data_IF_090780442871
#
_entry.id   IF_090780442871
#
_cell.length_a   1.000
_cell.length_b   1.000
_cell.length_c   1.000
_cell.angle_alpha   90.00
_cell.angle_beta   90.00
_cell.angle_gamma   90.00
#
_symmetry.space_group_name_H-M   'P 1'
#
loop_
_entity.id
_entity.type
_entity.pdbx_description
1 polymer ?
#
# COMPACT_ATOMS: atom_id res chain seq x y z
N UNK A 1 -12.68 -16.57 -12.84
CA UNK A 1 -13.82 -17.56 -13.20
C UNK A 1 -14.74 -16.28 -12.67
N UNK A 2 -15.06 -15.98 -11.92
CA UNK A 2 -15.99 -14.92 -11.35
C UNK A 2 -16.48 -13.79 -12.38
N UNK A 3 -15.10 -13.08 -13.76
CA UNK A 3 -15.48 -12.42 -14.49
C UNK A 3 -16.26 -13.15 -15.80
N UNK A 4 -16.39 -14.47 -15.77
CA UNK A 4 -17.24 -15.46 -16.64
C UNK A 4 -18.54 -15.96 -15.83
N UNK A 5 -18.75 -15.46 -15.28
CA UNK A 5 -20.35 -15.70 -14.32
C UNK A 5 -21.40 -15.05 -15.47
N UNK A 6 -21.18 -14.47 -16.51
CA UNK A 6 -22.11 -14.62 -17.65
C UNK A 6 -22.33 -15.98 -18.24
N UNK A 7 -21.44 -16.47 -18.06
CA UNK A 7 -21.64 -17.85 -18.65
C UNK A 7 -22.54 -19.08 -17.75
N UNK A 8 -22.65 -18.85 -16.70
CA UNK A 8 -23.76 -19.40 -16.24
C UNK A 8 -25.13 -19.16 -16.26
N UNK A 9 -25.74 -20.45 -16.52
CA UNK A 9 -27.19 -20.69 -17.20
C UNK A 9 -27.97 -20.84 -16.17
N UNK A 10 -28.09 -20.85 -14.97
CA UNK A 10 -28.38 -21.27 -13.68
C UNK A 10 -29.60 -19.66 -13.79
N UNK A 11 -30.80 -19.53 -12.53
CA UNK A 11 -31.31 -18.35 -12.14
C UNK A 11 -31.30 -18.14 -10.96
N UNK A 12 -29.54 -18.61 -10.17
CA UNK A 12 -29.25 -18.07 -8.72
C UNK A 12 -29.25 -17.34 -8.57
N UNK A 13 -28.57 -16.48 -9.52
CA UNK A 13 -28.29 -14.88 -9.13
C UNK A 13 -29.20 -14.36 -10.06
N UNK A 14 -29.51 -12.97 -9.50
CA UNK A 14 -30.00 -12.08 -10.24
C UNK A 14 -28.86 -11.52 -11.46
N UNK A 15 -29.03 -10.44 -12.61
CA UNK A 15 -28.87 -9.91 -13.35
C UNK A 15 -27.75 -9.14 -12.02
N UNK A 16 -28.07 -7.98 -11.16
CA UNK A 16 -27.55 -7.35 -10.88
C UNK A 16 -26.60 -7.66 -9.38
N UNK A 17 -26.81 -9.10 -8.96
CA UNK A 17 -25.87 -10.02 -8.47
C UNK A 17 -24.95 -10.19 -9.03
N UNK A 18 -24.92 -10.72 -10.49
CA UNK A 18 -23.90 -11.20 -11.56
C UNK A 18 -23.02 -9.87 -11.50
N UNK A 19 -24.03 -8.82 -12.46
CA UNK A 19 -22.62 -7.33 -12.38
C UNK A 19 -21.81 -6.53 -11.14
N UNK A 20 -22.52 -7.00 -10.16
CA UNK A 20 -21.96 -7.08 -8.73
C UNK A 20 -20.37 -8.06 -8.57
N UNK A 21 -20.58 -8.95 -8.04
CA UNK A 21 -19.67 -10.03 -8.32
C UNK A 21 -18.85 -10.07 -9.16
N UNK A 22 -19.45 -9.67 -10.52
CA UNK A 22 -18.30 -9.27 -11.68
C UNK A 22 -17.68 -8.48 -11.13
N UNK A 23 -17.79 -7.00 -10.97
CA UNK A 23 -16.78 -5.98 -10.61
C UNK A 23 -16.51 -6.16 -9.45
N UNK A 24 -16.64 -6.87 -8.18
CA UNK A 24 -15.72 -7.36 -7.26
C UNK A 24 -14.40 -8.11 -8.08
N UNK A 25 -14.77 -8.86 -8.62
CA UNK A 25 -13.61 -9.32 -9.17
C UNK A 25 -12.88 -8.97 -10.03
N UNK A 26 -13.28 -7.84 -10.76
CA UNK A 26 -12.34 -6.78 -11.93
C UNK A 26 -11.44 -5.70 -10.56
N UNK A 27 -12.09 -5.94 -9.59
CA UNK A 27 -11.11 -4.78 -8.83
C UNK A 27 -10.69 -5.80 -7.99
N UNK A 28 -10.37 -7.01 -7.80
CA UNK A 28 -9.34 -7.74 -7.12
C UNK A 28 -8.31 -7.70 -8.10
N UNK A 29 -8.51 -8.55 -9.28
CA UNK A 29 -7.85 -8.52 -10.53
C UNK A 29 -7.12 -7.50 -10.69
N UNK A 30 -7.34 -6.17 -10.82
CA UNK A 30 -6.56 -5.03 -11.19
C UNK A 30 -6.08 -4.88 -10.00
N UNK A 31 -6.21 -4.83 -8.76
CA UNK A 31 -5.11 -4.88 -7.47
C UNK A 31 -3.84 -5.56 -7.74
N UNK A 32 -4.21 -7.13 -8.03
CA UNK A 32 -3.63 -7.82 -8.19
C UNK A 32 -2.13 -7.66 -9.40
N UNK A 33 -2.60 -7.30 -10.51
CA UNK A 33 -2.29 -6.65 -11.93
C UNK A 33 -1.03 -5.50 -11.64
N UNK A 34 -1.90 -4.62 -10.88
CA UNK A 34 -1.35 -3.61 -10.43
C UNK A 34 0.25 -3.52 -9.78
N UNK A 35 -0.02 -4.61 -8.27
CA UNK A 35 1.26 -5.23 -7.60
C UNK A 35 2.12 -5.88 -8.59
N UNK A 36 1.73 -6.84 -9.55
CA UNK A 36 2.70 -7.31 -10.49
C UNK A 36 3.35 -6.19 -11.22
N UNK A 37 2.81 -5.37 -11.82
CA UNK A 37 3.60 -4.45 -13.41
C UNK A 37 4.08 -3.54 -12.41
N UNK A 38 3.94 -2.81 -11.43
CA UNK A 38 4.87 -2.19 -9.92
C UNK A 38 6.13 -2.71 -10.15
N UNK A 39 6.32 -4.27 -9.81
CA UNK A 39 7.70 -5.12 -9.14
C UNK A 39 8.17 -5.46 -10.37
N UNK A 40 7.53 -5.99 -11.73
CA UNK A 40 8.26 -6.94 -12.60
C UNK A 40 8.10 -6.23 -14.26
N UNK A 41 7.23 -4.97 -14.39
CA UNK A 41 7.19 -4.19 -15.38
C UNK A 41 6.16 -5.13 -16.43
N UNK A 42 6.90 -5.60 -17.51
CA UNK A 42 6.04 -6.25 -19.02
C UNK A 42 5.78 -7.79 -17.90
N UNK A 43 4.24 -8.10 -18.27
CA UNK A 43 3.98 -9.48 -17.83
C UNK A 43 2.67 -9.66 -18.24
N UNK A 44 2.16 -11.32 -18.83
CA UNK A 44 1.08 -11.93 -19.35
C UNK A 44 0.05 -11.11 -18.65
N UNK A 45 -1.01 -10.08 -19.47
CA UNK A 45 -2.29 -10.06 -19.25
C UNK A 45 -3.19 -11.25 -19.46
N UNK A 46 -3.74 -12.07 -18.43
CA UNK A 46 -4.60 -12.65 -18.64
C UNK A 46 -5.53 -12.38 -17.79
N UNK A 47 -7.24 -12.41 -19.16
CA UNK A 47 -8.16 -11.92 -18.63
C UNK A 47 -9.58 -12.84 -18.54
N UNK A 48 -9.23 -14.27 -19.72
CA UNK A 48 -10.11 -15.23 -20.04
C UNK A 48 -8.71 -16.37 -19.28
N UNK A 49 -10.20 -17.50 -18.47
CA UNK A 49 -9.02 -19.15 -18.31
C UNK A 49 -9.20 -19.41 -19.60
N UNK A 50 -8.58 -20.33 -19.93
CA UNK A 50 -7.84 -21.06 -20.81
C UNK A 50 -8.60 -22.74 -21.24
N UNK A 51 -8.75 -23.08 -22.07
CA UNK A 51 -9.85 -24.43 -22.17
C UNK A 51 -9.53 -25.40 -21.67
N UNK A 52 -9.92 -26.34 -21.06
CA UNK A 52 -9.49 -27.44 -21.02
C UNK A 52 -8.79 -28.22 -22.35
N UNK A 53 -7.66 -29.19 -22.18
CA UNK A 53 -7.05 -29.46 -23.11
C UNK A 53 -7.62 -30.63 -23.58
N UNK A 54 -8.11 -31.39 -24.54
CA UNK A 54 -8.50 -32.52 -25.00
C UNK A 54 -7.97 -32.99 -26.27
N UNK A 55 -7.91 -34.36 -26.66
CA UNK A 55 -7.49 -34.86 -28.15
C UNK A 55 -7.54 -34.06 -29.03
N UNK A 56 -9.09 -33.32 -29.20
CA UNK A 56 -9.95 -32.36 -30.12
C UNK A 56 -9.58 -30.96 -30.40
N UNK A 57 -8.79 -30.35 -29.28
CA UNK A 57 -8.31 -28.98 -29.01
C UNK A 57 -7.25 -28.57 -28.88
N UNK A 58 -6.44 -29.77 -29.11
CA UNK A 58 -4.68 -29.17 -28.17
C UNK A 58 -4.05 -28.17 -29.10
N UNK A 59 -4.38 -28.37 -30.14
CA UNK A 59 -3.75 -27.46 -31.08
C UNK A 59 -4.19 -25.74 -30.97
N UNK A 60 -5.61 -25.99 -30.65
CA UNK A 60 -5.61 -24.32 -30.26
C UNK A 60 -6.18 -23.92 -28.81
N UNK A 61 -6.11 -24.68 -28.12
CA UNK A 61 -6.04 -24.83 -26.71
C UNK A 61 -4.64 -24.50 -25.82
N UNK A 62 -4.16 -25.29 -26.00
CA UNK A 62 -2.15 -25.56 -26.05
C UNK A 62 -1.45 -24.02 -26.06
N UNK A 63 -1.63 -23.19 -26.89
CA UNK A 63 -0.69 -21.69 -27.16
C UNK A 63 -1.50 -20.83 -26.00
N UNK A 64 -2.97 -21.16 -25.07
CA UNK A 64 -3.78 -19.82 -24.52
C UNK A 64 -2.59 -20.23 -23.26
N UNK A 65 -2.00 -21.51 -23.12
CA UNK A 65 -1.05 -21.45 -21.94
C UNK A 65 0.30 -20.95 -21.52
N UNK A 66 0.64 -20.91 -22.81
CA UNK A 66 1.85 -19.68 -23.27
C UNK A 66 1.70 -18.35 -23.38
N UNK A 67 0.80 -17.25 -22.70
CA UNK A 67 0.35 -16.43 -23.45
C UNK A 67 1.97 -15.28 -23.80
N UNK A 68 1.83 -14.39 -24.54
CA UNK A 68 2.66 -13.19 -24.65
C UNK A 68 3.02 -12.42 -23.51
N UNK A 69 3.86 -12.33 -23.05
CA UNK A 69 4.33 -10.88 -22.20
C UNK A 69 3.37 -9.23 -23.01
N UNK A 70 2.47 -8.97 -22.42
CA UNK A 70 2.60 -7.65 -22.79
C UNK A 70 3.45 -6.39 -21.78
N UNK A 71 3.42 -5.08 -22.33
CA UNK A 71 4.05 -4.28 -22.23
C UNK A 71 3.47 -3.71 -20.58
N UNK A 72 4.25 -2.92 -20.10
CA UNK A 72 3.83 -2.10 -18.89
C UNK A 72 2.51 -1.24 -19.03
N UNK A 73 2.62 -0.19 -20.15
CA UNK A 73 1.49 0.45 -21.02
C UNK A 73 -0.04 -0.50 -20.90
N UNK A 74 0.42 -1.52 -21.36
CA UNK A 74 -1.02 -2.74 -21.63
C UNK A 74 -1.71 -3.24 -20.81
N UNK A 75 -0.97 -3.36 -19.96
CA UNK A 75 -1.30 -3.98 -18.47
C UNK A 75 -2.09 -2.64 -17.56
N UNK A 76 -1.56 -1.26 -17.54
CA UNK A 76 -1.88 -0.63 -16.88
C UNK A 76 -3.45 -0.06 -17.95
N UNK A 77 -3.24 -0.14 -18.85
CA UNK A 77 -4.78 0.12 -19.90
C UNK A 77 -6.20 -0.94 -18.96
N UNK A 78 -5.40 -2.01 -19.24
CA UNK A 78 -6.10 -3.37 -18.65
C UNK A 78 -6.93 -3.25 -17.14
N UNK A 79 -6.02 -2.92 -16.33
CA UNK A 79 -6.27 -2.13 -14.81
C UNK A 79 -7.13 -0.85 -14.95
N UNK A 80 -7.12 -0.20 -15.76
CA UNK A 80 -7.98 1.02 -15.76
C UNK A 80 -9.21 0.73 -16.73
N UNK A 81 -9.51 -0.01 -17.25
CA UNK A 81 -10.17 -1.03 -18.30
C UNK A 81 -11.31 -1.26 -17.23
N UNK A 82 -10.55 -2.18 -16.10
CA UNK A 82 -11.38 -2.81 -15.09
C UNK A 82 -11.60 -2.52 -14.18
N UNK A 83 -11.07 -1.09 -13.56
CA UNK A 83 -11.62 -0.17 -12.36
C UNK A 83 -12.49 0.63 -13.27
N UNK A 84 -12.87 1.05 -14.48
CA UNK A 84 -13.35 2.20 -14.47
C UNK A 84 -15.37 1.32 -15.07
N UNK A 85 -15.06 -0.11 -15.40
CA UNK A 85 -16.71 -1.10 -15.15
C UNK A 85 -16.89 -1.24 -14.15
N UNK A 86 -15.55 -1.75 -12.80
CA UNK A 86 -16.25 -1.64 -12.05
C UNK A 86 -16.87 -1.21 -10.66
N UNK A 87 -16.42 0.65 -11.10
CA UNK A 87 -16.69 1.18 -9.95
C UNK A 87 -18.45 1.19 -10.50
N UNK A 88 -19.27 1.38 -11.41
CA UNK A 88 -20.50 1.34 -11.89
C UNK A 88 -21.37 0.30 -11.43
N UNK A 89 -20.77 -0.79 -10.84
CA UNK A 89 -21.94 -2.12 -10.64
C UNK A 89 -21.07 -2.69 -9.00
N UNK A 90 -19.94 -2.52 -8.68
CA UNK A 90 -19.52 -2.79 -7.35
C UNK A 90 -19.89 -2.23 -6.17
N UNK A 91 -20.40 -2.52 -4.89
CA UNK A 91 -20.54 -2.18 -4.12
C UNK A 91 -20.29 -1.10 -3.25
N UNK A 92 -21.40 0.11 -2.58
CA UNK A 92 -20.71 1.22 -1.70
C UNK A 92 -20.13 0.57 -0.81
N UNK A 93 -19.23 1.81 -0.16
CA UNK A 93 -18.51 1.72 1.03
C UNK A 93 -19.57 0.92 2.14
N UNK A 94 -19.16 0.25 3.01
CA UNK A 94 -20.26 -0.50 3.98
C UNK A 94 -18.94 -0.32 5.48
N UNK A 95 -19.62 0.53 6.33
CA UNK A 95 -18.47 1.05 7.49
C UNK A 95 -18.31 -0.13 8.51
N UNK A 96 -18.98 -1.11 8.39
CA UNK A 96 -18.81 -2.09 9.36
C UNK A 96 -18.38 -3.17 8.72
N UNK A 97 -17.65 -3.10 7.53
CA UNK A 97 -17.34 -3.91 6.53
C UNK A 97 -16.34 -3.61 5.74
N UNK A 98 -14.20 -3.85 6.06
CA UNK A 98 -13.95 -2.99 5.15
C UNK A 98 -13.42 -4.43 4.53
N UNK A 99 -13.91 -5.54 4.25
CA UNK A 99 -12.65 -6.56 3.46
C UNK A 99 -13.67 -6.90 2.01
N UNK A 100 -14.34 -5.75 1.75
CA UNK A 100 -15.40 -6.17 0.75
C UNK A 100 -14.83 -5.28 -0.33
N UNK A 101 -14.63 -5.61 -2.00
CA UNK A 101 -14.39 -4.94 -2.75
C UNK A 101 -14.95 -3.95 -3.74
N UNK A 102 -15.29 -2.64 -3.22
CA UNK A 102 -16.33 -1.59 -2.98
C UNK A 102 -15.75 -0.76 -4.19
N UNK A 103 -16.32 0.19 -4.41
CA UNK A 103 -16.61 1.43 -5.36
C UNK A 103 -15.39 1.95 -4.88
N UNK A 104 -15.34 2.48 -3.56
CA UNK A 104 -14.25 3.17 -2.87
C UNK A 104 -12.90 2.34 -2.85
N UNK A 105 -12.52 1.14 -3.25
CA UNK A 105 -11.53 0.32 -3.45
C UNK A 105 -11.05 0.81 -4.73
N UNK A 106 -11.60 0.90 -5.36
CA UNK A 106 -11.62 0.64 -6.94
C UNK A 106 -11.52 2.32 -7.53
N UNK A 107 -12.15 3.09 -6.68
CA UNK A 107 -11.74 4.68 -6.59
C UNK A 107 -10.17 5.36 -6.34
N UNK A 108 -9.87 4.51 -5.35
CA UNK A 108 -8.63 4.41 -4.67
C UNK A 108 -7.45 3.91 -5.50
N UNK A 109 -7.61 2.91 -5.98
CA UNK A 109 -6.68 2.01 -7.37
C UNK A 109 -6.91 2.89 -8.74
N UNK A 110 -7.88 3.77 -8.80
CA UNK A 110 -7.97 4.21 -10.10
C UNK A 110 -7.07 6.04 -9.71
N UNK A 111 -7.05 6.52 -8.50
CA UNK A 111 -6.30 7.26 -8.38
C UNK A 111 -4.77 7.49 -8.50
N UNK A 112 -4.15 5.09 -7.48
CA UNK A 112 -3.10 4.98 -7.60
C UNK A 112 -2.63 4.98 -9.05
N UNK A 113 -3.19 4.54 -9.84
CA UNK A 113 -2.94 4.34 -11.24
C UNK A 113 -2.47 5.30 -12.04
N UNK A 114 -3.78 6.59 -11.85
CA UNK A 114 -3.24 7.86 -12.53
C UNK A 114 -2.21 8.62 -11.76
N UNK A 115 -1.76 8.05 -10.92
CA UNK A 115 0.06 8.71 -10.44
C UNK A 115 1.04 8.05 -11.03
N UNK A 116 0.79 7.23 -11.40
CA UNK A 116 1.95 6.21 -12.26
C UNK A 116 2.32 6.47 -13.14
N UNK A 117 3.76 6.50 -13.73
CA UNK A 117 3.81 7.21 -15.31
C UNK A 117 3.31 6.92 -16.75
N UNK A 118 2.58 5.61 -16.96
CA UNK A 118 2.24 5.51 -17.87
C UNK A 118 0.89 5.87 -18.03
N UNK A 119 -0.05 5.84 -16.59
CA UNK A 119 -1.41 6.72 -17.15
C UNK A 119 -1.20 8.29 -16.29
N UNK A 120 -0.16 8.66 -16.15
CA UNK A 120 -0.53 10.26 -15.16
C UNK A 120 -0.84 11.08 -15.59
N UNK A 121 -2.37 11.08 -15.25
CA UNK A 121 -3.00 12.66 -14.82
C UNK A 121 -3.38 13.13 -13.39
N UNK A 122 -2.85 13.97 -13.10
CA UNK A 122 -2.93 14.40 -11.90
C UNK A 122 -4.27 14.68 -11.33
N UNK A 123 -5.22 15.62 -12.74
CA UNK A 123 -6.49 16.22 -12.70
C UNK A 123 -7.74 14.62 -12.17
N UNK A 124 -7.25 13.68 -12.75
CA UNK A 124 -7.91 12.24 -12.22
C UNK A 124 -7.69 12.06 -10.83
N UNK A 125 -6.04 11.96 -11.06
CA UNK A 125 -5.64 11.57 -9.29
C UNK A 125 -7.12 12.59 -8.13
N UNK A 126 -6.75 13.74 -8.34
CA UNK A 126 -7.51 14.13 -7.39
C UNK A 126 -8.88 14.47 -7.09
N UNK A 127 -9.43 14.34 -8.28
CA UNK A 127 -11.01 13.18 -8.99
C UNK A 127 -11.41 12.53 -7.89
N UNK A 128 -10.41 11.05 -7.98
CA UNK A 128 -10.97 10.01 -7.47
C UNK A 128 -10.59 9.92 -5.80
N UNK A 129 -9.57 10.87 -5.64
CA UNK A 129 -8.66 10.89 -4.30
C UNK A 129 -10.37 11.91 -3.78
N UNK A 130 -10.74 12.59 -4.59
CA UNK A 130 -12.41 13.38 -3.90
C UNK A 130 -13.29 12.48 -3.46
N UNK A 131 -13.33 11.66 -4.95
CA UNK A 131 -14.82 10.48 -4.68
C UNK A 131 -14.52 9.74 -3.32
N UNK A 132 -13.39 9.58 -3.28
CA UNK A 132 -13.43 8.63 -1.84
C UNK A 132 -13.61 9.29 -0.42
N UNK A 133 -12.99 10.67 -0.42
CA UNK A 133 -13.05 11.08 0.52
C UNK A 133 -14.95 11.54 0.78
N UNK A 134 -15.82 11.63 -0.34
CA UNK A 134 -17.18 12.00 -0.53
C UNK A 134 -17.84 10.60 0.10
N UNK A 135 -17.03 9.23 -0.17
CA UNK A 135 -17.99 7.70 0.47
C UNK A 135 -17.84 8.04 1.76
N UNK A 136 -17.15 8.93 2.58
CA UNK A 136 -17.14 9.07 4.00
C UNK A 136 -16.28 8.33 4.67
N UNK A 137 -14.72 8.03 4.29
CA UNK A 137 -14.05 8.36 4.52
C UNK A 137 -13.17 9.58 5.18
N UNK A 138 -11.98 9.50 6.54
CA UNK A 138 -11.93 10.05 7.29
C UNK A 138 -10.13 9.66 8.18
N UNK A 139 -9.10 10.31 8.40
CA UNK A 139 -8.69 10.19 9.70
C UNK A 139 -9.03 9.68 11.24
N UNK A 140 -8.57 8.48 11.57
CA UNK A 140 -8.36 8.10 12.55
C UNK A 140 -8.14 9.18 14.07
N UNK A 141 -8.48 9.33 15.04
CA UNK A 141 -8.29 10.15 15.67
C UNK A 141 -6.73 10.09 16.69
N UNK A 142 -6.79 8.76 16.60
CA UNK A 142 -5.68 7.96 17.52
C UNK A 142 -4.87 7.32 16.46
N UNK A 143 -3.83 7.12 16.31
CA UNK A 143 -2.86 6.25 15.22
C UNK A 143 -3.11 5.10 15.86
N UNK A 144 -3.11 4.91 17.28
CA UNK A 144 -3.29 3.10 17.91
C UNK A 144 -4.30 2.51 17.42
N UNK A 145 -5.17 3.41 16.71
CA UNK A 145 -6.84 2.58 16.27
C UNK A 145 -6.42 1.22 15.18
N UNK A 146 -5.35 2.05 14.46
CA UNK A 146 -5.31 1.23 13.07
C UNK A 146 -4.23 0.01 13.29
N UNK A 147 -3.60 -0.10 14.29
CA UNK A 147 -2.17 -1.02 14.26
C UNK A 147 -2.45 -1.58 16.13
N UNK A 148 -2.86 -1.09 16.87
CA UNK A 148 -3.02 -1.17 18.22
C UNK A 148 -3.72 -2.98 18.37
N UNK A 149 -3.32 -3.06 19.94
CA UNK A 149 -4.14 -4.79 20.05
C UNK A 149 -5.62 -4.03 21.42
N UNK A 150 -5.93 -4.62 21.81
CA UNK A 150 -7.36 -4.88 22.69
C UNK A 150 -6.41 -4.77 23.81
N UNK A 151 -7.31 -4.19 25.44
CA UNK A 151 -6.58 -4.40 26.33
C UNK A 151 -5.95 -5.90 26.76
N UNK A 152 -6.44 -6.96 26.09
CA UNK A 152 -6.31 -8.16 26.65
C UNK A 152 -5.58 -8.44 26.01
N UNK A 153 -4.58 -7.93 24.76
CA UNK A 153 -3.34 -8.57 23.84
C UNK A 153 -4.18 -9.39 23.46
N UNK A 154 -5.28 -9.69 22.99
CA UNK A 154 -5.80 -11.06 22.25
C UNK A 154 -6.19 -11.02 20.63
N UNK A 155 -6.52 -9.37 20.46
CA UNK A 155 -7.09 -9.01 19.33
C UNK A 155 -6.82 -8.12 18.58
N UNK A 156 -6.99 -7.44 17.21
CA UNK A 156 -6.79 -5.82 17.28
C UNK A 156 -7.14 -4.75 18.12
N UNK A 157 -7.03 -3.79 18.52
CA UNK A 157 -7.79 -2.80 18.88
C UNK A 157 -9.06 -2.23 18.22
N UNK A 158 -8.53 -2.09 17.25
CA UNK A 158 -10.26 -1.79 15.81
C UNK A 158 -9.87 -2.83 14.64
N UNK A 159 -11.09 -2.57 14.38
CA UNK A 159 -11.30 -3.25 12.54
C UNK A 159 -12.29 -2.65 11.93
N UNK A 160 -12.38 -2.26 10.64
CA UNK A 160 -13.40 -1.33 9.80
C UNK A 160 -12.86 -0.30 10.20
N UNK A 161 -12.06 0.49 10.33
CA UNK A 161 -11.98 1.56 11.29
C UNK A 161 -12.52 2.99 9.63
N UNK A 162 -12.76 4.07 10.18
CA UNK A 162 -13.34 4.67 9.28
C UNK A 162 -11.85 5.26 8.74
N UNK A 163 -10.67 5.21 8.84
CA UNK A 163 -9.43 5.69 7.63
C UNK A 163 -9.48 4.04 6.86
N UNK A 164 -9.62 2.97 7.16
CA UNK A 164 -9.36 1.68 6.54
C UNK A 164 -10.74 2.27 5.60
N UNK A 165 -10.38 1.31 4.07
CA UNK A 165 -10.73 1.13 2.92
C UNK A 165 -10.42 -0.50 2.66
N UNK A 166 -9.64 -0.72 2.68
CA UNK A 166 -9.48 -2.28 2.23
C UNK A 166 -8.56 -2.99 3.59
N UNK A 167 -9.38 -4.03 4.24
CA UNK A 167 -9.06 -4.60 5.12
C UNK A 167 -8.66 -6.27 4.46
N UNK A 168 -7.29 -6.82 5.01
CA UNK A 168 -7.27 -8.41 5.07
C UNK A 168 -7.17 -8.54 6.99
N UNK A 169 -8.57 -9.34 7.28
CA UNK A 169 -8.78 -9.77 8.53
C UNK A 169 -8.56 -10.68 8.78
N UNK A 170 -7.74 -11.38 10.42
CA UNK A 170 -7.66 -12.54 10.96
C UNK A 170 -8.05 -12.66 11.93
N UNK A 171 -7.87 -14.27 12.35
CA UNK A 171 -8.64 -14.72 13.66
C UNK A 171 -7.74 -15.66 14.14
N UNK A 172 -7.89 -16.14 15.24
CA UNK A 172 -6.97 -16.99 16.16
C UNK A 172 -7.07 -18.44 15.30
N UNK A 173 -7.40 -19.12 14.22
CA UNK A 173 -7.66 -19.80 13.82
C UNK A 173 -7.13 -19.57 12.53
N UNK A 174 -6.68 -18.71 11.59
CA UNK A 174 -6.01 -18.56 10.16
C UNK A 174 -4.99 -17.33 10.71
N UNK A 175 -3.92 -17.38 11.45
CA UNK A 175 -3.46 -15.77 12.01
C UNK A 175 -2.64 -15.55 10.64
N UNK A 176 -2.18 -14.28 10.65
CA UNK A 176 -1.10 -13.78 9.29
C UNK A 176 0.03 -13.79 9.83
N UNK A 177 0.37 -14.19 8.58
CA UNK A 177 2.21 -14.82 8.30
C UNK A 177 2.56 -13.16 8.55
N UNK A 178 2.24 -12.21 8.41
CA UNK A 178 3.45 -11.12 8.30
C UNK A 178 4.09 -10.87 9.70
N UNK A 179 3.70 -11.92 10.81
CA UNK A 179 4.27 -11.32 12.39
C UNK A 179 5.32 -12.69 11.88
N UNK A 180 5.31 -13.49 11.52
CA UNK A 180 6.26 -14.52 11.12
C UNK A 180 7.26 -13.93 10.23
N UNK A 181 7.12 -13.59 9.07
CA UNK A 181 8.07 -12.89 8.16
C UNK A 181 9.01 -11.60 8.34
N UNK A 182 7.98 -10.39 9.05
CA UNK A 182 8.24 -9.41 9.48
C UNK A 182 8.72 -8.85 10.59
N UNK A 183 7.84 -9.62 11.49
CA UNK A 183 7.95 -9.09 12.96
C UNK A 183 7.53 -10.42 13.56
N UNK A 184 7.94 -10.16 15.34
CA UNK A 184 7.21 -11.36 15.87
C UNK A 184 5.95 -11.32 16.29
N UNK A 185 5.33 -12.40 16.56
CA UNK A 185 4.01 -12.05 17.73
C UNK A 185 4.68 -11.91 18.92
N UNK A 186 4.60 -9.91 18.95
CA UNK A 186 5.19 -9.06 20.42
C UNK A 186 4.01 -8.99 21.39
N UNK A 187 2.79 -9.67 21.25
CA UNK A 187 2.11 -9.80 22.37
C UNK A 187 2.17 -11.20 23.46
N UNK A 188 2.57 -12.31 22.23
CA UNK A 188 2.93 -13.44 22.99
C UNK A 188 4.31 -13.81 22.55
N UNK A 189 5.27 -13.21 22.71
CA UNK A 189 6.87 -12.80 22.92
C UNK A 189 7.13 -14.46 23.38
N UNK A 190 8.09 -14.88 22.45
CA UNK A 190 9.01 -16.43 22.44
C UNK A 190 9.97 -16.05 21.84
N UNK A 191 11.17 -16.30 22.87
CA UNK A 191 12.40 -15.87 22.44
C UNK A 191 13.28 -16.94 21.92
N UNK A 192 12.39 -17.84 21.29
CA UNK A 192 13.29 -18.97 20.85
C UNK A 192 12.61 -18.58 19.05
N UNK A 193 12.16 -17.95 18.99
CA UNK A 193 11.73 -17.77 17.70
C UNK A 193 12.99 -16.52 16.73
N UNK A 194 13.21 -17.57 15.86
CA UNK A 194 14.49 -17.30 15.13
C UNK A 194 14.18 -16.49 13.57
N UNK A 195 13.01 -16.55 13.39
CA UNK A 195 12.43 -16.83 12.10
C UNK A 195 12.42 -14.74 11.48
N UNK A 196 12.08 -14.05 12.51
CA UNK A 196 11.96 -12.63 12.27
C UNK A 196 13.31 -11.72 11.62
N UNK A 197 13.94 -12.45 10.63
CA UNK A 197 14.64 -11.33 9.70
C UNK A 197 14.63 -10.74 9.07
N UNK A 198 13.13 -10.81 8.29
CA UNK A 198 13.19 -10.63 6.49
C UNK A 198 13.22 -9.10 7.12
N UNK A 199 12.40 -8.11 7.89
CA UNK A 199 12.41 -6.63 7.95
C UNK A 199 12.98 -6.13 8.86
N UNK A 200 13.68 -5.80 9.38
CA UNK A 200 14.05 -4.53 10.35
C UNK A 200 14.10 -3.54 9.77
N UNK A 201 13.68 -2.63 11.06
CA UNK A 201 13.83 -1.16 10.58
C UNK A 201 15.35 -0.29 10.52
N UNK A 202 15.63 0.39 9.28
CA UNK A 202 16.44 0.71 8.91
C UNK A 202 16.65 1.95 10.14
N UNK A 203 18.11 2.18 10.69
CA UNK A 203 18.21 3.06 10.80
C UNK A 203 18.41 4.57 10.68
N UNK A 204 18.11 4.94 9.25
CA UNK A 204 17.88 6.05 8.74
C UNK A 204 16.16 6.44 9.26
N UNK A 205 15.66 5.28 8.88
CA UNK A 205 14.20 5.62 9.53
C UNK A 205 14.10 5.85 10.43
N UNK A 206 15.07 5.24 11.64
CA UNK A 206 14.78 5.27 13.00
C UNK A 206 15.35 6.90 13.27
N UNK A 207 16.17 7.20 12.75
CA UNK A 207 16.69 8.30 12.83
C UNK A 207 15.80 10.08 12.46
N UNK A 208 14.99 9.19 11.23
CA UNK A 208 14.18 10.35 10.66
C UNK A 208 12.50 10.52 11.53
N UNK A 209 12.23 9.55 12.43
CA UNK A 209 11.24 9.35 13.50
C UNK A 209 11.84 10.42 14.37
N UNK A 210 13.19 10.12 15.02
CA UNK A 210 13.46 10.98 15.77
C UNK A 210 13.73 12.62 15.17
N UNK A 211 14.54 12.54 14.26
CA UNK A 211 14.70 13.93 13.96
C UNK A 211 13.61 14.77 14.02
N UNK A 212 12.30 14.74 13.66
CA UNK A 212 10.84 15.16 13.40
C UNK A 212 10.07 15.45 14.71
N UNK A 213 10.73 14.23 15.81
CA UNK A 213 9.95 14.29 17.28
C UNK A 213 8.79 13.36 16.81
N UNK A 214 8.66 12.52 16.28
CA UNK A 214 7.63 11.67 16.06
C UNK A 214 7.07 10.75 16.72
N UNK A 215 6.87 10.99 17.85
CA UNK A 215 6.57 9.78 18.76
C UNK A 215 5.14 9.11 18.63
N UNK A 216 4.23 10.05 18.42
CA UNK A 216 2.97 9.09 18.08
C UNK A 216 3.44 8.33 17.22
N UNK A 217 3.72 8.39 16.00
CA UNK A 217 3.72 7.41 15.05
C UNK A 217 4.75 6.24 14.73
N UNK A 218 6.08 6.99 16.14
CA UNK A 218 7.07 5.96 16.06
C UNK A 218 7.06 4.26 17.13
N UNK A 219 6.12 5.01 18.24
CA UNK A 219 5.61 3.66 19.05
C UNK A 219 5.07 2.34 18.92
N UNK A 220 4.17 3.48 17.41
CA UNK A 220 3.18 2.51 16.86
C UNK A 220 3.95 1.75 15.82
N UNK A 221 4.83 1.98 15.17
CA UNK A 221 5.60 1.39 14.32
C UNK A 221 6.81 0.66 14.34
N UNK A 222 7.61 0.87 15.64
CA UNK A 222 8.98 0.39 15.74
C UNK A 222 9.05 0.13 17.46
N UNK A 223 8.77 -1.15 17.91
CA UNK A 223 9.89 -1.53 19.26
C UNK A 223 10.94 -2.13 19.79
N UNK A 224 11.31 -2.24 20.62
CA UNK A 224 12.24 -2.66 21.13
C UNK A 224 12.63 -3.30 21.93
N UNK A 225 13.41 -4.77 21.67
CA UNK A 225 13.26 -6.11 22.32
C UNK A 225 15.04 -6.59 22.31
N UNK A 226 15.31 -7.44 23.35
CA UNK A 226 15.83 -8.70 23.38
C UNK A 226 16.33 -8.96 22.42
N UNK A 227 17.15 -9.62 21.41
CA UNK A 227 17.52 -10.38 20.64
C UNK A 227 18.92 -10.60 20.40
N UNK A 228 19.21 -11.91 20.50
CA UNK A 228 20.46 -12.77 20.49
C UNK A 228 20.89 -13.40 19.36
N UNK A 229 19.83 -13.26 18.19
CA UNK A 229 20.47 -14.10 16.98
C UNK A 229 21.15 -12.87 15.45
N UNK A 230 20.90 -11.81 15.76
CA UNK A 230 21.71 -10.28 15.27
C UNK A 230 22.59 -9.49 15.65
N UNK A 231 23.94 -9.27 15.43
CA UNK A 231 24.63 -8.11 15.55
C UNK A 231 24.52 -6.80 14.82
N UNK A 232 23.47 -6.42 13.82
CA UNK A 232 22.90 -5.40 13.56
C UNK A 232 22.63 -4.57 14.61
N UNK A 233 22.22 -4.76 15.32
CA UNK A 233 21.77 -3.74 16.57
C UNK A 233 22.15 -4.29 17.90
N UNK A 234 22.55 -3.79 18.82
CA UNK A 234 22.90 -4.19 20.09
C UNK A 234 21.87 -5.07 20.53
N UNK A 235 22.28 -6.40 21.27
CA UNK A 235 21.24 -7.35 21.81
C UNK A 235 20.55 -6.99 22.19
N UNK A 236 20.31 -6.54 23.40
CA UNK A 236 19.43 -5.52 24.08
C UNK A 236 18.89 -4.51 24.30
N UNK A 237 18.74 -4.41 22.55
CA UNK A 237 18.40 -2.89 21.98
C UNK A 237 17.81 -3.01 20.26
N UNK A 238 17.24 -4.06 20.21
CA UNK A 238 16.94 -4.54 19.18
C UNK A 238 15.70 -4.25 18.39
N UNK A 239 15.38 -3.38 17.35
CA UNK A 239 14.18 -2.86 16.82
C UNK A 239 13.72 -3.87 15.68
N UNK A 240 12.00 -4.34 16.33
CA UNK A 240 11.14 -4.71 15.54
C UNK A 240 10.05 -3.78 15.00
N UNK A 241 9.89 -3.82 13.32
CA UNK A 241 8.37 -3.96 12.54
C UNK A 241 7.31 -4.23 14.01
N UNK A 242 6.16 -2.93 14.39
CA UNK A 242 5.30 -3.45 15.03
C UNK A 242 4.09 -3.10 14.96
N UNK A 243 3.88 -2.66 13.80
CA UNK A 243 2.23 -2.12 12.49
C UNK A 243 1.67 -3.56 12.97
N UNK A 244 2.35 -4.51 12.88
CA UNK A 244 1.98 -6.66 12.65
C UNK A 244 2.41 -6.87 13.91
N UNK A 245 1.59 -6.39 14.96
CA UNK A 245 2.28 -7.26 16.18
C UNK A 245 1.78 -8.43 16.27
N UNK A 246 0.73 -9.34 16.20
CA UNK A 246 -0.15 -10.48 16.28
C UNK A 246 -0.11 -11.06 14.92
N UNK A 247 -0.34 -12.20 15.15
CA UNK A 247 -1.49 -13.63 14.11
C UNK A 247 -2.65 -12.81 13.98
N UNK A 248 -3.56 -12.23 14.64
CA UNK A 248 -4.62 -11.40 14.45
C UNK A 248 -4.75 -9.97 14.19
N UNK A 249 -3.61 -9.64 13.71
CA UNK A 249 -3.63 -7.88 13.30
C UNK A 249 -3.76 -8.21 11.64
N UNK A 250 -4.87 -7.22 11.59
CA UNK A 250 -5.21 -6.90 10.45
C UNK A 250 -4.01 -6.40 9.36
N UNK A 251 -4.27 -6.89 7.91
CA UNK A 251 -3.32 -6.30 7.00
C UNK A 251 -4.10 -4.96 6.46
N UNK A 252 -3.60 -4.09 6.74
CA UNK A 252 -4.67 -2.72 5.93
C UNK A 252 -4.24 -2.43 4.65
N UNK A 253 -4.40 -2.94 3.63
CA UNK A 253 -4.06 -2.91 2.35
C UNK A 253 -4.03 -1.50 1.48
N UNK A 254 -5.48 -0.47 1.75
CA UNK A 254 -5.50 0.83 1.36
C UNK A 254 -6.28 1.41 2.55
N UNK A 255 -5.94 2.56 2.95
CA UNK A 255 -6.39 3.36 3.96
C UNK A 255 -6.35 4.64 3.62
N UNK A 256 -7.02 6.22 3.72
CA UNK A 256 -7.42 7.35 3.61
C UNK A 256 -6.46 8.05 3.67
N UNK A 257 -5.41 8.07 4.77
CA UNK A 257 -4.18 9.07 4.98
C UNK A 257 -3.23 8.60 3.65
N UNK A 258 -3.48 7.47 2.80
CA UNK A 258 -2.33 7.14 1.73
C UNK A 258 -2.73 8.04 0.28
N UNK A 259 -4.47 7.97 0.51
CA UNK A 259 -5.35 8.73 -0.87
C UNK A 259 -4.99 10.34 -0.37
N UNK A 260 -5.22 10.79 0.88
CA UNK A 260 -4.71 12.13 1.33
C UNK A 260 -3.60 12.73 0.39
N UNK A 261 -2.12 12.14 1.30
CA UNK A 261 -1.32 12.44 0.33
C UNK A 261 -0.74 12.07 -0.65
N UNK A 262 -1.58 11.21 -1.88
CA UNK A 262 -1.71 11.03 -2.81
C UNK A 262 -2.22 12.10 -3.61
N UNK A 263 -3.12 12.40 -2.91
CA UNK A 263 -4.30 13.96 -3.70
C UNK A 263 -3.18 15.33 -3.47
N UNK A 264 -2.02 15.05 -2.32
CA UNK A 264 -1.46 16.29 -1.80
C UNK A 264 -0.18 16.48 -3.28
N UNK A 265 0.43 15.33 -3.48
CA UNK A 265 1.03 14.92 -4.53
C UNK A 265 1.01 15.22 -5.46
N UNK A 266 -0.55 14.85 -5.89
CA UNK A 266 -1.04 15.74 -7.02
C UNK A 266 -1.35 16.96 -7.16
N UNK A 267 -1.72 18.07 -6.28
CA UNK A 267 -1.57 19.38 -6.09
C UNK A 267 0.01 20.00 -6.34
N UNK A 268 0.54 19.15 -5.81
CA UNK A 268 2.07 19.37 -5.94
C UNK A 268 2.55 19.53 -7.24
N UNK A 269 2.38 18.47 -8.05
CA UNK A 269 3.07 18.23 -9.22
C UNK A 269 1.90 18.49 -10.57
N UNK A 270 0.70 18.84 -10.40
CA UNK A 270 0.24 19.38 -11.63
C UNK A 270 0.55 20.77 -12.21
N UNK A 271 -0.33 21.23 -13.43
CA UNK A 271 0.60 21.99 -14.15
C UNK A 271 0.46 23.41 -13.78
N UNK A 272 -0.40 23.57 -12.95
CA UNK A 272 -0.80 24.64 -12.16
C UNK A 272 -0.81 24.26 -10.47
N UNK A 273 0.65 24.09 -9.52
CA UNK A 273 0.70 23.42 -8.35
C UNK A 273 -0.19 24.35 -7.27
N UNK A 274 -1.23 23.77 -6.55
CA UNK A 274 -1.67 24.84 -5.60
C UNK A 274 -0.68 23.69 -4.48
N UNK A 275 0.28 24.16 -3.89
CA UNK A 275 1.12 23.88 -2.28
C UNK A 275 0.26 24.75 -1.35
N UNK A 276 -0.25 25.32 -1.23
CA UNK A 276 -1.52 25.91 -0.03
C UNK A 276 -1.94 24.50 0.49
N UNK A 277 -3.42 24.31 -0.72
CA UNK A 277 -3.80 23.05 -0.66
C UNK A 277 -3.33 21.69 -0.50
N UNK A 278 -1.84 21.58 -0.85
CA UNK A 278 -0.75 20.25 -0.21
C UNK A 278 -0.82 20.67 1.00
N UNK A 279 -0.30 21.74 1.32
CA UNK A 279 0.45 21.53 2.97
C UNK A 279 -0.58 21.40 3.96
N UNK A 280 -2.27 22.12 4.19
CA UNK A 280 -2.99 21.78 4.65
C UNK A 280 -3.53 19.94 4.77
N UNK A 281 -3.09 19.78 3.09
CA UNK A 281 -3.23 18.33 3.64
C UNK A 281 -2.13 17.53 4.27
N UNK A 282 -1.10 17.99 4.21
CA UNK A 282 -0.13 17.12 4.81
C UNK A 282 0.16 17.69 6.85
N UNK A 283 -0.55 18.84 6.55
CA UNK A 283 -0.42 19.08 8.41
C UNK A 283 -2.12 18.93 8.72
N UNK A 284 -2.69 18.24 8.23
CA UNK A 284 -3.54 17.17 8.85
C UNK A 284 -3.46 16.34 9.42
N UNK A 285 -2.42 15.24 8.34
CA UNK A 285 -1.83 14.19 8.85
C UNK A 285 -0.75 14.38 10.24
N UNK A 286 0.02 15.52 9.82
CA UNK A 286 0.96 15.71 11.09
C UNK A 286 0.29 16.45 12.14
N UNK A 287 -0.76 16.89 12.10
CA UNK A 287 -1.69 17.38 13.25
C UNK A 287 -2.19 16.11 14.37
N UNK A 288 -2.38 14.99 13.35
CA UNK A 288 -3.21 13.62 14.05
C UNK A 288 -1.59 12.96 14.86
N UNK A 289 -0.55 13.39 14.28
CA UNK A 289 0.84 12.58 14.88
C UNK A 289 1.18 13.69 15.82
N UNK A 290 0.61 14.99 16.28
CA UNK A 290 0.33 16.21 17.28
C UNK A 290 2.42 16.73 16.75
N UNK A 291 2.53 16.85 15.32
CA UNK A 291 3.57 17.60 14.57
C UNK A 291 2.87 18.94 14.47
N UNK A 292 3.93 20.17 14.20
CA UNK A 292 3.67 21.46 13.98
C UNK A 292 3.72 21.55 12.42
N UNK A 293 2.90 22.17 12.28
CA UNK A 293 2.45 22.53 10.64
C UNK A 293 3.23 23.15 9.97
N UNK A 294 3.73 22.79 8.37
CA UNK A 294 4.64 23.47 7.58
C UNK A 294 5.25 24.80 8.10
N UNK A 295 6.52 24.99 7.69
CA UNK A 295 7.07 26.23 7.84
C UNK A 295 6.58 26.71 6.14
N UNK A 296 6.59 28.16 6.70
CA UNK A 296 6.18 29.05 5.61
C UNK A 296 7.20 29.02 4.02
N UNK A 297 8.45 28.68 4.76
CA UNK A 297 9.38 28.33 3.46
C UNK A 297 9.68 27.44 3.03
N UNK A 298 8.58 26.48 3.27
CA UNK A 298 8.36 24.79 2.53
C UNK A 298 7.16 25.06 1.93
N UNK A 299 6.18 25.38 2.35
CA UNK A 299 4.64 26.29 1.67
C UNK A 299 4.89 27.11 0.36
N UNK A 300 6.03 27.70 0.24
CA UNK A 300 6.30 28.44 -0.59
C UNK A 300 7.10 28.28 -1.74
N UNK A 301 7.61 26.65 -1.70
CA UNK A 301 8.64 26.07 -2.73
C UNK A 301 7.91 24.28 -2.91
N UNK A 302 7.92 24.48 -4.49
CA UNK A 302 7.62 23.65 -4.92
C UNK A 302 8.40 21.91 -4.15
N UNK A 303 9.63 21.90 -4.83
CA UNK A 303 10.83 20.87 -4.39
C UNK A 303 10.77 20.67 -2.73
N UNK A 304 10.92 21.54 -2.06
CA UNK A 304 10.98 21.73 -0.58
C UNK A 304 9.37 21.15 0.26
N UNK A 305 8.86 21.87 -0.66
CA UNK A 305 7.07 20.53 -0.62
C UNK A 305 7.17 19.25 -0.91
N UNK A 306 7.61 19.06 -2.15
CA UNK A 306 7.50 17.93 -2.45
C UNK A 306 8.39 16.69 -1.75
N UNK A 307 9.76 17.37 -1.47
CA UNK A 307 10.62 16.70 -0.03
C UNK A 307 9.75 16.10 0.91
N UNK A 308 8.84 17.42 1.51
CA UNK A 308 8.28 17.36 3.29
C UNK A 308 6.96 16.40 2.83
N UNK A 309 6.67 16.28 1.58
CA UNK A 309 5.27 15.25 0.94
C UNK A 309 5.79 14.09 1.26
N UNK A 310 7.48 13.49 0.56
CA UNK A 310 8.22 12.23 0.33
C UNK A 310 8.42 11.99 2.01
N UNK A 311 8.74 12.84 2.82
CA UNK A 311 9.57 12.54 4.11
C UNK A 311 7.57 11.90 4.90
N UNK A 312 6.66 13.05 4.81
CA UNK A 312 5.45 12.56 5.69
C UNK A 312 5.09 11.34 5.00
N UNK A 313 4.89 10.68 3.86
CA UNK A 313 4.41 9.87 3.29
C UNK A 313 5.26 8.43 3.63
N UNK A 314 6.86 8.25 3.93
CA UNK A 314 7.70 7.67 4.93
C UNK A 314 7.31 7.49 5.99
N UNK A 315 7.10 8.44 6.97
CA UNK A 315 6.94 8.20 8.13
C UNK A 315 5.21 7.56 8.78
N UNK A 316 4.16 8.41 7.74
CA UNK A 316 2.89 8.23 8.26
C UNK A 316 2.89 6.68 7.37
N UNK A 317 3.39 5.90 6.25
CA UNK A 317 3.35 4.74 5.71
C UNK A 317 4.17 3.58 6.14
N UNK A 318 5.00 4.17 6.91
CA UNK A 318 6.23 3.25 7.47
C UNK A 318 5.60 1.71 7.57
N UNK A 319 6.47 0.68 6.90
CA UNK A 319 5.60 -0.69 6.48
C UNK A 319 5.03 -0.92 5.67
N UNK A 320 4.24 -0.30 5.43
CA UNK A 320 3.10 -0.54 4.65
C UNK A 320 3.82 -1.14 2.94
N UNK A 321 4.59 -1.04 2.67
CA UNK A 321 5.04 -1.52 1.25
C UNK A 321 4.83 -0.16 -0.04
N UNK A 322 4.43 1.03 0.57
CA UNK A 322 4.43 2.10 -0.29
C UNK A 322 5.78 2.82 -0.59
N UNK A 323 6.65 2.88 0.12
CA UNK A 323 8.03 3.81 0.24
C UNK A 323 8.51 3.56 -0.95
N UNK A 324 9.25 2.19 -1.88
CA UNK A 324 9.95 1.97 -3.32
C UNK A 324 9.12 2.90 -4.27
N UNK A 325 7.69 2.18 -4.24
CA UNK A 325 6.91 2.63 -5.38
C UNK A 325 6.82 4.24 -5.44
N UNK A 326 6.63 4.89 -4.46
CA UNK A 326 6.83 6.45 -4.40
C UNK A 326 8.19 6.88 -4.91
N UNK A 327 9.48 6.38 -4.85
CA UNK A 327 10.41 6.59 -5.05
C UNK A 327 10.68 6.37 -6.12
N UNK A 328 10.39 5.30 -6.98
CA UNK A 328 10.47 4.89 -8.52
C UNK A 328 9.60 5.78 -9.28
N UNK A 329 8.45 6.07 -8.71
CA UNK A 329 7.02 7.12 -9.45
C UNK A 329 7.95 8.36 -9.19
N UNK A 330 8.66 9.18 -8.74
CA UNK A 330 9.10 10.25 -8.98
C UNK A 330 10.42 10.38 -9.34
N UNK A 331 10.76 9.35 -9.59
CA UNK A 331 12.81 9.30 -10.03
C UNK A 331 13.52 9.59 -9.16
N UNK A 332 12.92 9.49 -7.42
CA UNK A 332 13.92 9.93 -6.48
C UNK A 332 15.09 8.86 -6.01
N UNK A 333 14.78 7.27 -6.48
CA UNK A 333 15.41 6.00 -5.73
C UNK A 333 16.96 6.38 -6.17
N UNK A 334 17.85 7.19 -6.99
CA UNK A 334 18.77 7.74 -6.94
C UNK A 334 19.27 7.95 -5.98
N UNK A 335 18.72 9.13 -5.71
CA UNK A 335 19.41 10.31 -4.48
C UNK A 335 18.96 9.77 -3.41
N UNK A 336 17.90 9.04 -3.21
CA UNK A 336 17.64 8.73 -1.77
C UNK A 336 18.36 7.64 -1.28
N UNK A 337 18.45 6.74 -2.14
CA UNK A 337 18.63 5.29 -1.74
C UNK A 337 20.47 5.55 -1.30
N UNK A 338 21.27 6.18 -2.32
CA UNK A 338 22.67 6.63 -2.87
C UNK A 338 22.73 7.21 -1.21
N UNK A 339 21.97 8.21 -0.93
CA UNK A 339 22.21 8.82 0.15
C UNK A 339 21.96 7.96 1.50
N UNK A 340 21.26 7.05 1.65
CA UNK A 340 21.17 6.19 2.90
C UNK A 340 22.15 5.09 2.65
N UNK A 341 22.77 4.62 1.34
CA UNK A 341 23.93 3.38 1.52
C UNK A 341 25.46 4.26 2.23
N UNK A 342 25.50 5.60 1.63
CA UNK A 342 26.41 6.57 1.79
C UNK A 342 26.66 6.71 3.34
N UNK A 343 25.47 6.79 4.61
CA UNK A 343 25.69 6.83 6.04
C UNK A 343 26.16 5.69 5.87
N UNK A 344 25.84 4.35 5.95
CA UNK A 344 26.14 2.87 6.13
C UNK A 344 27.09 2.66 5.86
N UNK A 345 27.93 3.35 5.44
CA UNK A 345 29.21 2.26 4.26
C UNK A 345 30.06 1.88 5.24
N UNK A 346 30.31 2.26 6.16
CA UNK A 346 30.95 1.29 7.18
C UNK A 346 30.80 -0.22 7.80
N UNK A 347 29.50 -0.53 7.27
CA UNK A 347 28.58 -1.46 7.81
C UNK A 347 28.67 -2.79 6.75
N UNK A 348 28.97 -2.44 5.75
CA UNK A 348 28.73 -3.33 4.40
C UNK A 348 29.74 -3.45 3.89
N UNK A 349 29.83 -4.95 3.85
CA UNK A 349 30.54 -6.08 2.35
C UNK A 349 30.47 -5.42 0.96
N UNK A 350 29.64 -5.10 0.66
CA UNK A 350 28.92 -4.48 -0.53
C UNK A 350 28.92 -3.21 -0.57
N UNK A 351 28.76 -1.78 -1.01
CA UNK A 351 28.33 -0.99 -1.67
C UNK A 351 27.70 -1.17 -3.11
N UNK A 352 26.44 -1.22 -3.17
CA UNK A 352 25.80 -0.85 -4.24
C UNK A 352 25.19 0.73 -4.80
N UNK A 353 25.44 1.07 -5.85
CA UNK A 353 24.86 2.38 -6.45
C UNK A 353 23.97 1.98 -6.90
N UNK A 354 22.65 2.59 -6.90
CA UNK A 354 21.85 2.70 -7.67
C UNK A 354 21.77 4.05 -9.00
N UNK A 355 21.34 3.28 -10.09
CA UNK A 355 21.19 3.94 -11.27
C UNK A 355 19.92 3.69 -11.78
N UNK A 356 19.54 4.82 -12.99
CA UNK A 356 18.21 4.34 -13.71
C UNK A 356 17.98 3.32 -14.08
N UNK A 357 19.12 2.45 -14.75
CA UNK A 357 19.12 0.84 -15.44
C UNK A 357 19.01 0.08 -14.72
N UNK A 358 19.51 0.23 -13.33
CA UNK A 358 19.48 -0.81 -12.29
C UNK A 358 18.25 -0.97 -11.50
N UNK A 359 16.98 -0.42 -11.67
CA UNK A 359 15.65 -0.96 -11.24
C UNK A 359 15.00 -0.34 -12.08
N UNK A 360 13.50 -0.65 -11.96
CA UNK A 360 12.35 -0.62 -12.49
C UNK A 360 11.13 -0.73 -11.44
#
# INVERSE_FOLDING_TARGET
>A
DLCNIDLVTDNSLTTAERAQYKAEAKIFRAMVMFDMVRLWGDFPVITTVADDITSENIDEVYPQYFPKQNTELEAYQQIEKDLLDAVLYAPDNTPGNKTLFTKSVARTLLAKIYAEKPLRDYTKVIQYCDEVKADGFDLVDDFSDLFGMNAAGTDAKMRNTKESILEAQFTSGAGNWCTWMFGRDLVNWNNNFTWAKWVTPSRDLISAFKQEGDEVRFKESIVYYDCNWSNYYPSDNYPFMYKCRSANSSIIKYRYADVLLLKAEALIMQDTPDLEGAADIIDKVRDRAKLGALPTSVRSNKNAMLNALLKERRLELAFEGQRWFDLVRLDKVEEVMNAVYAKDSGRKAQIYTFDKNSYR
#
